data_IF_163728435606
#
_entry.id   IF_163728435606
#
_cell.length_a   1.000
_cell.length_b   1.000
_cell.length_c   1.000
_cell.angle_alpha   90.00
_cell.angle_beta   90.00
_cell.angle_gamma   90.00
#
_symmetry.space_group_name_H-M   'P 1'
#
loop_
_entity.id
_entity.type
_entity.pdbx_description
1 polymer ?
#
# COMPACT_ATOMS: atom_id res chain seq x y z
N UNK A 1 -1.06 16.45 18.96
CA UNK A 1 -0.30 15.50 20.46
C UNK A 1 0.02 14.39 20.34
N UNK A 2 -0.87 13.26 20.17
CA UNK A 2 -0.32 11.74 20.38
C UNK A 2 1.12 11.14 19.15
N UNK A 3 0.63 12.05 18.10
CA UNK A 3 1.45 11.64 16.63
C UNK A 3 2.86 11.15 17.30
N UNK A 4 3.91 12.07 18.31
CA UNK A 4 5.32 11.84 18.33
C UNK A 4 5.30 10.55 19.12
N UNK A 5 4.52 10.48 20.34
CA UNK A 5 4.09 9.41 21.12
C UNK A 5 3.82 8.19 20.54
N UNK A 6 3.19 7.95 19.32
CA UNK A 6 2.92 6.95 18.88
C UNK A 6 4.02 6.72 17.68
N UNK A 7 4.99 7.20 17.05
CA UNK A 7 6.04 6.90 16.06
C UNK A 7 7.24 6.75 16.94
N UNK A 8 7.47 7.29 18.41
CA UNK A 8 8.56 6.96 19.07
C UNK A 8 8.36 4.95 19.91
N UNK A 9 7.16 5.07 19.87
CA UNK A 9 6.25 3.30 20.20
C UNK A 9 6.90 2.94 19.16
N UNK A 10 6.24 3.04 17.92
CA UNK A 10 6.99 2.11 17.55
C UNK A 10 8.58 2.03 16.65
N UNK A 11 9.42 3.30 16.74
CA UNK A 11 10.66 2.98 17.03
C UNK A 11 10.85 2.26 18.00
N UNK A 12 10.05 2.09 19.17
CA UNK A 12 10.78 1.48 20.55
C UNK A 12 10.48 -0.06 19.92
N UNK A 13 9.40 -0.81 20.13
CA UNK A 13 9.41 -1.93 18.48
C UNK A 13 10.01 -2.47 18.05
N UNK A 14 10.71 -1.69 17.33
CA UNK A 14 12.08 -1.81 15.88
C UNK A 14 12.90 -1.73 16.92
N UNK A 15 13.59 -0.97 17.87
CA UNK A 15 14.56 -1.54 18.78
C UNK A 15 14.78 -2.65 19.54
N UNK A 16 13.30 -3.38 20.63
CA UNK A 16 13.52 -4.46 20.65
C UNK A 16 13.49 -5.50 19.86
N UNK A 17 12.13 -5.68 19.24
CA UNK A 17 11.98 -6.71 17.98
C UNK A 17 12.98 -6.70 16.61
N UNK A 18 13.44 -5.77 16.86
CA UNK A 18 14.64 -5.70 15.47
C UNK A 18 13.63 -4.90 13.93
N UNK A 19 12.37 -5.18 14.03
CA UNK A 19 11.72 -4.63 13.41
C UNK A 19 10.40 -3.52 13.10
N UNK A 20 9.89 -2.87 12.39
CA UNK A 20 9.02 -2.18 12.62
C UNK A 20 7.53 -2.89 12.18
N UNK A 21 6.72 -2.81 13.32
CA UNK A 21 5.81 -3.38 13.44
C UNK A 21 4.43 -3.74 12.54
N UNK A 22 3.53 -4.43 11.65
CA UNK A 22 2.63 -4.35 10.42
C UNK A 22 1.45 -3.96 11.50
N UNK A 23 1.08 -5.47 12.01
CA UNK A 23 -0.29 -5.52 12.97
C UNK A 23 0.02 -6.40 14.34
N UNK A 24 0.69 -5.43 15.20
CA UNK A 24 1.36 -5.87 16.28
C UNK A 24 -0.08 -6.34 17.15
N UNK A 25 -0.13 -7.53 17.73
CA UNK A 25 -1.33 -7.57 18.69
C UNK A 25 -1.09 -9.03 19.97
N UNK A 26 -0.26 -8.34 21.53
CA UNK A 26 0.55 -7.58 21.29
C UNK A 26 1.97 -7.68 20.77
N UNK A 27 2.59 -8.58 20.23
CA UNK A 27 3.76 -9.07 19.72
C UNK A 27 3.20 -8.73 18.16
N UNK A 28 4.54 -8.56 17.48
CA UNK A 28 4.79 -9.04 15.65
C UNK A 28 3.47 -10.27 15.30
N UNK A 29 2.74 -9.71 14.26
CA UNK A 29 2.65 -10.77 13.44
C UNK A 29 2.54 -10.67 12.26
N UNK A 30 2.20 -11.76 11.33
CA UNK A 30 2.32 -11.53 9.75
C UNK A 30 0.88 -11.41 9.49
N UNK A 31 0.07 -10.77 10.09
CA UNK A 31 -1.38 -10.48 9.16
C UNK A 31 -1.46 -8.86 8.15
N UNK A 32 -1.89 -9.41 7.55
CA UNK A 32 -1.90 -8.43 6.11
C UNK A 32 -0.48 -8.28 5.57
N UNK A 33 -0.58 -7.43 4.41
CA UNK A 33 0.76 -7.24 3.66
C UNK A 33 1.29 -5.80 3.85
N UNK A 34 2.76 -5.73 3.50
CA UNK A 34 3.77 -4.50 3.30
C UNK A 34 4.01 -3.83 4.68
N UNK A 35 4.28 -3.03 4.73
CA UNK A 35 5.07 -2.04 5.95
C UNK A 35 4.33 -0.60 6.32
N UNK A 36 3.14 -1.07 6.03
CA UNK A 36 2.82 1.17 5.93
C UNK A 36 3.06 1.38 7.58
N UNK A 37 3.22 1.28 8.42
CA UNK A 37 4.18 1.99 9.01
C UNK A 37 5.31 2.97 8.77
N UNK A 38 5.65 2.87 7.50
CA UNK A 38 7.12 3.62 6.80
C UNK A 38 6.25 4.66 6.13
N UNK A 39 4.84 4.43 5.73
CA UNK A 39 4.45 5.10 5.69
C UNK A 39 3.50 6.66 6.68
N UNK A 40 3.30 6.01 7.62
CA UNK A 40 2.99 6.84 9.31
C UNK A 40 4.33 7.81 9.12
N UNK A 41 5.00 7.13 9.73
CA UNK A 41 6.52 7.94 9.67
C UNK A 41 7.12 8.88 9.32
N UNK A 42 6.86 8.48 7.50
CA UNK A 42 7.04 9.48 6.43
C UNK A 42 6.03 10.53 6.77
N UNK A 43 4.83 10.55 6.67
CA UNK A 43 4.00 11.20 7.35
C UNK A 43 3.24 12.64 8.05
N UNK A 44 4.24 11.92 9.63
CA UNK A 44 4.65 12.35 10.23
C UNK A 44 6.11 13.71 10.75
N UNK A 45 6.82 12.80 9.39
CA UNK A 45 8.08 13.60 9.49
C UNK A 45 7.49 14.70 8.41
N UNK A 46 6.52 14.74 7.23
CA UNK A 46 6.54 15.51 6.34
C UNK A 46 5.55 16.74 6.68
N UNK A 47 4.14 16.52 7.73
CA UNK A 47 3.65 17.04 8.56
C UNK A 47 4.36 17.96 9.91
N UNK A 48 6.00 17.76 9.87
CA UNK A 48 6.60 18.74 10.70
C UNK A 48 6.80 18.01 12.45
N UNK A 49 6.20 17.32 12.50
CA UNK A 49 6.33 16.26 14.12
C UNK A 49 7.92 16.08 13.99
N UNK A 50 8.40 16.31 15.46
CA UNK A 50 9.71 15.93 15.36
C UNK A 50 10.25 15.64 16.98
N UNK A 51 9.23 15.17 17.82
CA UNK A 51 9.23 14.50 19.05
C UNK A 51 9.66 12.96 18.72
N UNK A 52 10.51 12.76 17.68
CA UNK A 52 11.00 11.16 17.74
C UNK A 52 12.58 11.42 16.95
N UNK A 53 12.95 10.31 17.42
CA UNK A 53 14.88 10.46 16.46
C UNK A 53 14.65 9.98 14.93
N UNK A 54 14.46 10.86 13.97
CA UNK A 54 14.90 10.66 12.62
C UNK A 54 15.84 9.59 11.65
N UNK A 55 16.83 10.05 12.39
CA UNK A 55 18.06 8.79 12.32
C UNK A 55 17.60 7.43 12.64
N UNK A 56 17.14 7.01 13.94
CA UNK A 56 16.56 5.78 13.82
C UNK A 56 15.03 5.42 13.08
N UNK A 57 14.15 6.48 13.20
CA UNK A 57 13.16 5.82 11.89
C UNK A 57 14.21 5.79 10.80
N UNK A 58 14.51 6.35 10.19
CA UNK A 58 15.26 5.95 8.93
C UNK A 58 16.05 4.72 8.77
N UNK A 59 16.93 4.27 9.82
CA UNK A 59 17.42 2.60 10.23
C UNK A 59 16.36 1.76 9.91
N UNK A 60 15.02 1.95 10.32
CA UNK A 60 13.94 1.30 10.59
C UNK A 60 13.71 1.15 9.39
N UNK A 61 13.02 1.87 8.88
CA UNK A 61 12.46 2.39 7.46
C UNK A 61 12.58 1.49 6.16
N UNK A 62 14.57 1.88 6.42
CA UNK A 62 15.35 1.25 5.63
C UNK A 62 16.00 -0.32 5.66
N UNK A 63 15.46 -0.67 6.95
CA UNK A 63 15.71 -2.41 7.32
C UNK A 63 14.37 -2.90 6.49
N UNK A 64 12.95 -2.48 6.94
CA UNK A 64 12.15 -2.90 5.93
C UNK A 64 12.29 -3.25 4.90
N UNK A 65 12.72 -2.11 4.04
CA UNK A 65 12.50 -2.07 2.57
C UNK A 65 13.68 -2.72 1.95
N UNK A 66 14.84 -2.94 2.66
CA UNK A 66 16.05 -3.30 2.03
C UNK A 66 16.35 -4.79 2.62
N UNK A 67 16.28 -5.88 3.59
CA UNK A 67 16.22 -6.51 4.49
C UNK A 67 14.97 -7.99 3.78
N UNK A 68 15.27 -8.69 2.80
CA UNK A 68 14.31 -9.70 2.96
C UNK A 68 14.33 -10.41 4.26
N UNK A 69 12.79 -11.21 4.43
CA UNK A 69 12.68 -12.55 5.54
C UNK A 69 13.70 -12.97 5.46
N UNK A 70 13.87 -14.36 6.52
CA UNK A 70 14.37 -15.65 6.76
C UNK A 70 13.74 -16.52 5.52
N UNK A 71 14.15 -17.35 4.42
CA UNK A 71 13.92 -18.07 3.43
C UNK A 71 12.83 -17.41 2.62
N UNK A 72 12.94 -15.68 2.11
CA UNK A 72 12.24 -15.35 1.38
C UNK A 72 11.84 -16.05 -0.36
N UNK A 73 12.57 -16.68 -0.82
CA UNK A 73 12.62 -17.13 -1.47
C UNK A 73 12.07 -18.52 -1.72
N UNK A 74 12.12 -19.52 -0.78
CA UNK A 74 11.63 -20.75 0.02
C UNK A 74 9.90 -20.94 0.29
N UNK A 75 9.40 -19.59 1.04
CA UNK A 75 8.16 -20.02 1.69
C UNK A 75 7.22 -18.79 0.42
N UNK A 76 6.06 -19.66 0.51
CA UNK A 76 5.02 -18.78 -0.36
C UNK A 76 4.40 -17.15 1.08
N UNK A 77 4.67 -17.38 1.97
CA UNK A 77 3.96 -16.25 2.53
C UNK A 77 2.60 -15.86 2.54
N UNK A 78 1.74 -16.77 3.15
CA UNK A 78 -0.15 -16.59 2.89
C UNK A 78 0.21 -15.50 4.73
N UNK A 79 -1.03 -14.94 4.25
CA UNK A 79 -1.34 -14.28 5.61
C UNK A 79 -1.88 -15.14 6.34
N UNK A 80 -1.46 -15.07 8.01
CA UNK A 80 -1.43 -15.45 9.04
C UNK A 80 -0.85 -17.13 9.27
N UNK A 81 -0.21 -17.46 8.39
CA UNK A 81 1.23 -18.29 8.16
C UNK A 81 1.23 -18.70 9.48
N UNK A 82 1.13 -20.22 10.23
CA UNK A 82 1.84 -20.55 10.93
C UNK A 82 3.45 -21.04 11.04
N UNK A 83 3.88 -20.64 11.87
CA UNK A 83 4.98 -21.63 12.27
C UNK A 83 6.29 -20.86 10.96
N UNK A 84 5.87 -19.72 11.03
CA UNK A 84 7.20 -18.62 9.71
C UNK A 84 7.65 -17.49 10.47
N UNK A 85 8.65 -17.43 10.32
CA UNK A 85 9.44 -16.31 11.01
C UNK A 85 9.00 -15.07 10.81
N UNK A 86 8.95 -13.33 11.22
CA UNK A 86 8.54 -12.20 10.57
C UNK A 86 8.62 -11.88 9.54
N UNK A 87 7.91 -11.62 8.53
CA UNK A 87 8.16 -11.35 7.14
C UNK A 87 7.99 -9.95 6.40
N UNK A 88 8.42 -9.10 7.43
CA UNK A 88 8.35 -7.42 6.95
C UNK A 88 7.26 -7.18 6.04
N UNK A 89 8.36 -7.45 4.35
CA UNK A 89 7.64 -7.31 2.92
C UNK A 89 8.30 -8.71 2.58
N UNK A 90 7.68 -9.69 2.13
CA UNK A 90 7.61 -10.82 1.64
C UNK A 90 7.39 -10.63 -0.08
N UNK A 91 8.48 -11.84 -0.17
CA UNK A 91 8.62 -11.33 -1.78
C UNK A 91 9.67 -10.58 -1.96
N UNK A 92 10.16 -9.65 -1.19
CA UNK A 92 11.35 -8.75 -1.14
C UNK A 92 12.26 -8.97 -2.24
N UNK A 93 12.88 -9.77 -2.35
CA UNK A 93 14.19 -10.74 -2.73
C UNK A 93 14.02 -10.55 -4.39
N UNK A 94 12.79 -10.85 -4.65
CA UNK A 94 12.42 -11.23 -6.36
C UNK A 94 11.60 -9.54 -6.42
N UNK A 95 10.94 -9.11 -5.84
CA UNK A 95 10.75 -7.29 -6.02
C UNK A 95 12.37 -6.69 -6.20
N UNK A 96 13.51 -6.65 -5.36
CA UNK A 96 14.91 -6.16 -5.55
C UNK A 96 15.31 -6.62 -7.42
N UNK A 97 15.05 -7.84 -7.46
CA UNK A 97 15.50 -8.28 -8.86
C UNK A 97 14.48 -8.20 -9.81
N UNK A 98 13.29 -7.88 -10.07
CA UNK A 98 12.60 -8.14 -11.14
C UNK A 98 11.77 -7.23 -11.40
N UNK A 99 11.52 -5.95 -9.94
CA UNK A 99 10.87 -4.50 -9.85
C UNK A 99 9.27 -5.37 -9.56
N UNK A 100 9.09 -6.23 -9.25
CA UNK A 100 7.63 -7.13 -9.11
C UNK A 100 7.90 -8.11 -8.16
N UNK A 101 6.50 -8.75 -7.32
CA UNK A 101 6.51 -9.95 -6.89
C UNK A 101 6.13 -10.81 -7.51
N UNK A 102 6.22 -12.66 -7.74
CA UNK A 102 5.84 -12.77 -9.05
C UNK A 102 4.88 -13.78 -8.07
N UNK A 103 4.01 -14.42 -8.60
CA UNK A 103 2.28 -15.01 -7.97
C UNK A 103 2.94 -16.51 -7.91
N UNK A 104 3.81 -16.70 -8.76
CA UNK A 104 4.18 -18.67 -8.62
C UNK A 104 5.41 -18.55 -7.58
N UNK A 105 5.52 -17.58 -6.69
CA UNK A 105 6.75 -17.68 -5.56
C UNK A 105 6.27 -16.77 -4.14
N UNK A 106 5.17 -15.76 -4.14
CA UNK A 106 4.72 -15.06 -3.36
C UNK A 106 3.28 -14.90 -3.26
N UNK A 107 2.82 -15.13 -2.25
CA UNK A 107 0.93 -14.79 -2.12
C UNK A 107 0.40 -13.34 -2.19
N UNK A 108 -0.27 -13.20 -2.60
CA UNK A 108 -0.65 -11.43 -2.83
C UNK A 108 0.06 -10.60 -3.27
N UNK A 109 0.86 -11.11 -4.42
CA UNK A 109 2.02 -10.77 -4.90
C UNK A 109 1.79 -9.65 -5.79
N UNK A 110 0.63 -9.23 -6.16
CA UNK A 110 0.32 -8.32 -6.85
C UNK A 110 -0.17 -7.05 -5.93
N UNK A 111 -0.76 -7.06 -4.78
CA UNK A 111 -1.27 -6.02 -3.91
C UNK A 111 0.19 -6.09 -3.36
N UNK A 112 1.26 -6.85 -2.88
CA UNK A 112 2.35 -6.53 -2.27
C UNK A 112 3.10 -5.75 -3.19
N UNK A 113 3.14 -5.93 -4.51
CA UNK A 113 4.07 -4.73 -5.11
C UNK A 113 3.29 -3.60 -5.46
N UNK A 114 2.48 -3.66 -5.10
CA UNK A 114 1.73 -2.10 -5.24
C UNK A 114 2.27 -1.07 -3.70
N UNK A 115 1.48 -1.91 -2.89
CA UNK A 115 2.16 -1.60 -1.68
C UNK A 115 3.44 -1.41 -1.40
N UNK A 116 4.49 -1.98 -1.60
CA UNK A 116 5.91 -2.04 -1.34
C UNK A 116 6.23 -0.88 -2.38
N UNK A 117 5.89 -0.68 -3.33
CA UNK A 117 6.02 0.53 -4.46
C UNK A 117 5.99 2.09 -3.33
N UNK A 118 4.23 1.78 -2.50
CA UNK A 118 3.93 2.91 -2.09
C UNK A 118 5.06 3.52 -0.77
N UNK A 119 5.25 2.35 -0.34
CA UNK A 119 6.10 1.98 1.25
C UNK A 119 7.66 2.86 0.53
N UNK A 120 8.15 2.15 -0.44
CA UNK A 120 8.88 2.82 -0.96
C UNK A 120 9.60 4.30 -1.04
N UNK A 121 8.27 5.22 -1.54
CA UNK A 121 8.17 6.26 -1.51
C UNK A 121 8.22 6.79 -0.37
N UNK A 122 7.74 6.01 0.60
CA UNK A 122 7.41 6.64 1.94
C UNK A 122 8.88 6.89 2.63
N UNK A 123 10.12 5.62 2.23
CA UNK A 123 11.00 5.41 3.00
C UNK A 123 12.14 6.14 2.34
N UNK A 124 11.66 6.78 0.84
CA UNK A 124 12.22 7.95 -0.04
C UNK A 124 11.93 8.97 0.88
N UNK A 125 10.61 9.21 1.57
CA UNK A 125 10.46 10.59 2.05
C UNK A 125 11.22 10.89 3.16
N UNK A 126 11.45 9.45 4.28
CA UNK A 126 12.36 9.56 5.31
C UNK A 126 13.99 9.74 5.13
N UNK A 127 14.42 9.15 4.05
CA UNK A 127 15.36 9.20 3.68
C UNK A 127 15.78 10.92 2.87
N UNK A 128 14.54 11.72 2.30
CA UNK A 128 15.24 13.15 2.07
C UNK A 128 15.64 13.63 3.80
N UNK A 129 14.49 13.62 4.74
CA UNK A 129 13.93 14.23 5.95
C UNK A 129 15.41 14.35 6.40
N UNK A 130 16.68 13.16 6.74
CA UNK A 130 17.18 13.00 7.21
C UNK A 130 18.59 12.96 6.18
N UNK A 131 18.89 13.87 5.05
CA UNK A 131 19.88 14.07 4.07
C UNK A 131 20.15 13.37 3.38
N UNK A 132 19.82 11.91 3.80
CA UNK A 132 20.58 10.28 2.45
C UNK A 132 19.78 10.74 0.90
N UNK A 133 20.72 11.69 0.30
CA UNK A 133 20.36 12.03 -1.14
C UNK A 133 20.47 10.72 -1.70
N UNK A 134 21.24 10.09 -1.37
CA UNK A 134 21.69 8.86 -2.76
C UNK A 134 20.21 7.74 -2.51
N UNK A 135 19.74 7.11 -1.37
CA UNK A 135 18.88 6.57 -0.64
C UNK A 135 17.82 6.96 -1.12
N UNK A 136 17.51 8.47 -0.88
CA UNK A 136 16.03 9.17 -1.87
C UNK A 136 16.21 9.15 -3.13
N UNK A 137 16.80 9.21 -3.86
CA UNK A 137 16.98 9.02 -5.59
C UNK A 137 16.46 7.37 -5.41
N UNK A 138 16.97 6.05 -5.10
CA UNK A 138 16.90 5.31 -5.14
C UNK A 138 15.85 4.56 -5.28
N UNK A 139 15.27 4.85 -3.87
CA UNK A 139 13.69 4.74 -3.24
C UNK A 139 12.67 5.37 -3.99
N UNK A 140 12.84 6.98 -4.69
CA UNK A 140 12.14 7.61 -5.28
C UNK A 140 11.82 6.28 -6.70
N UNK A 141 12.88 6.58 -7.28
CA UNK A 141 13.14 5.58 -9.03
C UNK A 141 12.03 3.72 -8.01
N UNK A 142 12.67 3.43 -7.50
CA UNK A 142 11.59 2.07 -6.83
C UNK A 142 10.30 1.89 -6.26
N UNK A 143 9.65 3.35 -6.44
CA UNK A 143 8.67 3.38 -5.77
C UNK A 143 7.94 3.58 -7.64
N UNK A 144 8.42 3.68 -8.65
CA UNK A 144 7.72 3.70 -10.10
C UNK A 144 7.65 1.86 -9.84
N UNK A 145 7.93 1.28 -9.51
CA UNK A 145 7.97 -0.96 -9.99
C UNK A 145 6.34 -1.02 -9.97
N UNK A 146 5.58 -0.26 -9.68
CA UNK A 146 3.60 0.00 -9.66
C UNK A 146 3.73 0.02 -11.08
N UNK A 147 4.75 0.60 -11.70
CA UNK A 147 4.07 0.27 -13.51
C UNK A 147 5.16 -1.28 -14.28
N UNK A 148 5.33 -1.82 -13.46
CA UNK A 148 6.09 -3.51 -14.03
C UNK A 148 4.57 -4.46 -13.92
N UNK A 149 3.79 -4.02 -13.47
CA UNK A 149 2.67 -5.30 -13.03
C UNK A 149 0.91 -4.51 -13.87
N UNK A 150 1.12 -3.19 -14.32
CA UNK A 150 0.25 -2.64 -14.86
C UNK A 150 0.03 -3.09 -16.83
N UNK A 151 -1.52 -4.51 -17.49
CA UNK A 151 -1.42 -4.54 -18.10
C UNK A 151 -2.60 -3.56 -19.13
N UNK A 152 -1.39 -3.34 -20.12
CA UNK A 152 -1.80 -1.91 -20.99
C UNK A 152 -3.13 -2.31 -21.81
N UNK A 153 -3.03 -4.03 -22.34
CA UNK A 153 -3.83 -4.57 -22.94
C UNK A 153 -5.44 -4.88 -22.61
N UNK A 154 -5.61 -4.69 -21.13
CA UNK A 154 -6.53 -5.31 -20.01
C UNK A 154 -7.00 -3.78 -19.64
N UNK A 155 -6.06 -2.71 -19.43
CA UNK A 155 -6.07 -1.49 -18.86
C UNK A 155 -6.42 -1.96 -16.93
N UNK A 156 -5.45 -2.58 -16.54
CA UNK A 156 -5.93 -3.19 -14.96
C UNK A 156 -4.03 -3.91 -14.79
N UNK A 157 -3.96 -3.40 -13.43
CA UNK A 157 -2.71 -4.21 -13.06
C UNK A 157 -2.99 -5.76 -12.69
N UNK A 158 -1.71 -6.58 -13.07
CA UNK A 158 -2.39 -8.01 -12.90
C UNK A 158 -1.05 -8.60 -12.99
N UNK A 159 -1.01 -9.41 -11.77
CA UNK A 159 -0.01 -9.88 -11.24
C UNK A 159 0.44 -10.62 -12.49
N UNK A 160 2.56 -10.99 -12.22
CA UNK A 160 3.02 -11.52 -13.27
C UNK A 160 3.69 -12.89 -12.49
N UNK A 161 3.83 -14.26 -13.78
CA UNK A 161 5.09 -15.31 -13.12
C UNK A 161 6.37 -15.22 -13.45
N UNK A 162 7.35 -15.44 -12.39
CA UNK A 162 8.69 -15.29 -12.19
C UNK A 162 9.48 -15.02 -13.89
N UNK A 163 8.86 -15.50 -14.63
CA UNK A 163 9.66 -15.80 -16.35
C UNK A 163 8.54 -14.41 -17.14
N UNK A 164 7.88 -13.30 -16.62
CA UNK A 164 7.50 -11.89 -17.20
C UNK A 164 6.14 -12.61 -17.75
N UNK A 165 5.34 -13.53 -17.99
CA UNK A 165 3.99 -13.72 -18.36
C UNK A 165 2.76 -13.15 -17.29
N UNK A 166 1.85 -12.81 -18.07
CA UNK A 166 0.67 -12.44 -17.50
C UNK A 166 -0.20 -13.89 -16.33
N UNK A 167 -0.11 -13.70 -15.12
CA UNK A 167 -1.05 -14.76 -14.70
C UNK A 167 -2.47 -14.25 -15.43
N UNK A 168 -3.55 -15.50 -14.34
CA UNK A 168 -4.90 -14.93 -14.53
C UNK A 168 -5.41 -13.91 -13.38
N UNK A 169 -6.51 -12.70 -13.77
CA UNK A 169 -6.88 -11.80 -13.78
C UNK A 169 -7.33 -11.71 -12.24
N UNK A 170 -7.63 -12.68 -11.67
CA UNK A 170 -8.06 -13.39 -10.31
C UNK A 170 -7.33 -14.07 -8.92
N UNK A 171 -5.32 -13.45 -9.51
CA UNK A 171 -4.31 -13.91 -9.22
C UNK A 171 -3.79 -12.61 -8.11
N UNK A 172 -3.40 -13.34 -7.05
CA UNK A 172 -2.41 -12.52 -6.46
C UNK A 172 -2.61 -11.11 -5.68
N UNK A 173 -3.81 -11.16 -4.82
CA UNK A 173 -4.46 -9.97 -4.74
C UNK A 173 -4.83 -10.27 -2.82
N UNK A 174 -4.85 -9.03 -2.21
CA UNK A 174 -5.25 -9.16 -0.92
C UNK A 174 -6.66 -8.84 -0.93
N UNK A 175 -7.33 -10.01 -0.37
CA UNK A 175 -9.08 -9.24 0.51
C UNK A 175 -9.69 -8.26 -0.72
N UNK A 176 -9.14 -8.97 -2.03
CA UNK A 176 -9.80 -7.71 -2.89
C UNK A 176 -9.59 -8.46 -4.69
N UNK A 177 -9.37 -7.81 -5.69
CA UNK A 177 -9.23 -8.20 -7.44
C UNK A 177 -8.78 -6.79 -8.18
N UNK A 178 -8.75 -6.67 -9.17
CA UNK A 178 -8.29 -6.23 -9.93
C UNK A 178 -8.84 -4.61 -9.76
N UNK A 179 -10.45 -4.66 -9.37
CA UNK A 179 -10.89 -3.56 -9.94
C UNK A 179 -10.47 -2.79 -8.42
N UNK A 180 -10.25 -3.61 -6.82
CA UNK A 180 -10.06 -2.80 -5.76
C UNK A 180 -8.65 -2.25 -5.95
N UNK A 181 -7.64 -2.94 -6.19
CA UNK A 181 -5.77 -2.38 -6.22
C UNK A 181 -5.18 -1.69 -7.60
N UNK A 182 -6.49 -1.49 -8.71
CA UNK A 182 -5.73 -0.45 -10.16
C UNK A 182 -5.40 1.18 -9.90
N UNK A 183 -5.92 1.19 -8.58
CA UNK A 183 -5.77 2.45 -8.07
C UNK A 183 -4.77 2.65 -6.91
N UNK A 184 -4.57 1.99 -6.55
CA UNK A 184 -3.22 1.80 -5.40
C UNK A 184 -1.83 2.31 -6.17
N UNK A 185 -1.74 3.43 -6.16
CA UNK A 185 -0.64 4.25 -6.75
C UNK A 185 -0.43 5.94 -6.16
N UNK A 186 -1.03 5.66 -4.54
CA UNK A 186 -1.23 7.10 -4.20
C UNK A 186 -0.55 8.27 -4.44
N UNK A 187 1.11 7.55 -4.44
CA UNK A 187 2.52 8.55 -4.69
C UNK A 187 2.57 9.34 -5.47
N UNK A 188 1.79 8.51 -6.81
CA UNK A 188 1.90 8.89 -8.25
C UNK A 188 0.84 9.30 -8.98
N UNK A 189 -0.51 9.37 -8.65
CA UNK A 189 -1.48 9.50 -9.25
C UNK A 189 -1.25 10.20 -10.97
N UNK A 190 -0.83 11.36 -11.04
CA UNK A 190 -0.20 11.87 -12.58
C UNK A 190 0.47 10.60 -13.50
N UNK A 191 1.26 9.66 -12.76
CA UNK A 191 2.52 8.77 -13.61
C UNK A 191 1.43 7.54 -13.87
N UNK A 192 -0.06 7.09 -12.91
CA UNK A 192 -0.81 6.21 -13.13
C UNK A 192 -2.11 7.13 -14.66
N UNK A 193 -2.41 7.47 -14.40
CA UNK A 193 -3.05 9.06 -15.35
C UNK A 193 -2.53 8.60 -16.83
N UNK A 194 -0.91 8.86 -16.50
CA UNK A 194 -0.23 8.63 -18.37
C UNK A 194 -0.49 7.37 -18.20
N UNK A 195 -0.10 6.31 -17.57
CA UNK A 195 -0.04 4.85 -17.76
C UNK A 195 -1.69 4.27 -18.81
N UNK A 196 -2.50 5.34 -18.13
CA UNK A 196 -4.34 4.80 -18.51
C UNK A 196 -4.46 5.06 -20.01
N UNK A 197 -3.28 5.92 -20.29
CA UNK A 197 -3.62 6.91 -21.60
C UNK A 197 -4.18 8.69 -21.52
N UNK A 198 -4.12 9.17 -20.06
CA UNK A 198 -4.54 10.33 -19.55
C UNK A 198 -5.86 10.39 -19.02
N UNK A 199 -6.46 11.55 -18.74
CA UNK A 199 -7.03 11.42 -17.50
C UNK A 199 -8.77 11.60 -18.30
N UNK A 200 -9.32 11.63 -19.25
CA UNK A 200 -10.30 10.76 -19.93
C UNK A 200 -10.55 9.42 -19.75
N UNK A 201 -9.18 8.65 -19.96
CA UNK A 201 -9.38 6.93 -19.92
C UNK A 201 -9.21 6.47 -18.18
N UNK A 202 -8.71 7.67 -17.77
CA UNK A 202 -8.49 7.34 -16.42
C UNK A 202 -10.55 7.31 -15.58
N UNK A 203 -10.98 8.69 -15.70
CA UNK A 203 -11.83 8.85 -15.21
C UNK A 203 -13.63 8.06 -15.36
N UNK A 204 -12.89 7.02 -16.71
CA UNK A 204 -13.90 6.43 -17.86
C UNK A 204 -13.66 5.07 -16.68
N UNK A 205 -12.52 4.38 -16.49
CA UNK A 205 -12.51 3.19 -15.76
C UNK A 205 -12.67 3.76 -14.02
N UNK A 206 -12.71 4.98 -13.59
CA UNK A 206 -13.31 5.19 -12.87
C UNK A 206 -15.07 4.87 -12.47
N UNK A 207 -15.54 5.02 -13.87
CA UNK A 207 -16.70 5.58 -13.52
C UNK A 207 -17.16 4.32 -14.34
N UNK A 208 -16.78 3.30 -14.70
CA UNK A 208 -17.08 1.98 -15.07
C UNK A 208 -16.69 1.18 -13.50
N UNK A 209 -16.00 1.81 -12.54
CA UNK A 209 -15.67 0.76 -11.31
C UNK A 209 -17.01 1.29 -10.54
N UNK A 210 -17.43 2.38 -10.48
CA UNK A 210 -18.84 3.03 -9.49
C UNK A 210 -19.76 2.37 -9.93
N UNK A 211 -20.24 2.30 -11.49
CA UNK A 211 -21.40 1.90 -12.02
C UNK A 211 -21.33 0.54 -11.83
N UNK A 212 -20.80 -0.34 -12.22
CA UNK A 212 -20.28 -1.79 -11.75
C UNK A 212 -20.19 -2.42 -10.78
N UNK A 213 -20.66 -1.41 -9.21
CA UNK A 213 -20.60 -1.80 -8.20
C UNK A 213 -19.27 -2.48 -7.45
N UNK A 214 -17.87 -1.88 -8.15
CA UNK A 214 -16.60 -2.39 -7.85
C UNK A 214 -16.26 -2.07 -6.63
N UNK A 215 -16.88 -0.52 -6.22
CA UNK A 215 -16.47 0.12 -5.05
C UNK A 215 -16.48 -0.32 -3.90
N UNK A 216 -16.14 -1.16 -3.65
CA UNK A 216 -16.09 -2.43 -2.25
C UNK A 216 -15.70 -1.08 -0.87
N UNK A 217 -16.36 -0.37 -0.29
CA UNK A 217 -16.25 0.75 0.53
C UNK A 217 -16.14 0.17 2.06
N UNK A 218 -16.49 -1.34 2.12
CA UNK A 218 -16.52 -1.85 3.53
C UNK A 218 -15.00 -2.61 3.62
N UNK A 219 -14.53 -2.15 2.98
CA UNK A 219 -13.03 -2.70 2.80
C UNK A 219 -11.75 -1.60 2.40
N UNK A 220 -10.57 -1.29 2.91
CA UNK A 220 -9.67 -0.23 3.10
C UNK A 220 -9.03 0.14 1.52
N UNK A 221 -8.62 -1.15 0.83
CA UNK A 221 -8.20 -0.34 -0.28
C UNK A 221 -9.02 0.53 -1.69
N UNK A 222 -10.62 0.32 -1.27
CA UNK A 222 -11.68 0.94 -2.26
C UNK A 222 -11.43 2.49 -1.62
N UNK A 223 -11.02 3.01 -0.21
CA UNK A 223 -11.85 3.98 0.69
C UNK A 223 -11.20 5.63 -0.32
N UNK A 224 -9.96 5.35 -0.82
CA UNK A 224 -9.45 6.72 -1.71
C UNK A 224 -10.18 7.06 -2.97
N UNK A 225 -10.96 6.07 -3.40
CA UNK A 225 -11.27 5.78 -4.87
C UNK A 225 -12.19 6.65 -5.24
N UNK A 226 -13.06 7.45 -4.59
CA UNK A 226 -13.91 8.79 -5.02
C UNK A 226 -13.48 10.25 -4.72
N UNK A 227 -12.12 9.91 -4.65
CA UNK A 227 -11.29 11.40 -4.51
C UNK A 227 -10.71 11.69 -5.53
N UNK A 228 -9.93 10.35 -6.54
CA UNK A 228 -9.27 10.22 -7.48
C UNK A 228 -10.19 11.21 -8.48
N UNK A 229 -10.99 11.53 -8.42
CA UNK A 229 -11.69 12.12 -9.67
C UNK A 229 -11.60 14.20 -9.36
N UNK A 230 -10.07 14.76 -8.23
CA UNK A 230 -9.93 15.88 -8.04
C UNK A 230 -8.95 15.82 -8.83
N UNK A 231 -8.46 14.40 -8.72
CA UNK A 231 -6.58 14.55 -9.56
C UNK A 231 -6.77 14.77 -11.05
N UNK A 232 -8.17 14.31 -11.99
CA UNK A 232 -8.20 14.18 -13.20
C UNK A 232 -9.20 15.06 -13.51
N UNK A 233 -9.91 16.16 -13.06
CA UNK A 233 -10.46 17.59 -13.27
C UNK A 233 -11.82 17.00 -13.18
N UNK A 234 -12.34 15.92 -12.66
CA UNK A 234 -14.13 16.13 -12.63
C UNK A 234 -14.38 16.35 -11.14
N UNK A 235 -13.84 17.49 -10.17
CA UNK A 235 -14.32 17.19 -8.76
C UNK A 235 -15.88 17.17 -8.31
N UNK A 236 -16.74 17.48 -9.46
CA UNK A 236 -17.83 17.59 -9.25
C UNK A 236 -18.17 15.76 -8.88
N UNK A 237 -17.95 14.64 -9.45
CA UNK A 237 -17.54 13.43 -9.29
C UNK A 237 -17.69 13.09 -7.82
N UNK A 238 -16.32 13.60 -6.95
CA UNK A 238 -16.01 12.90 -5.82
C UNK A 238 -17.12 13.94 -5.01
N UNK A 239 -17.57 14.72 -5.05
CA UNK A 239 -18.63 15.63 -4.29
C UNK A 239 -20.02 14.59 -4.35
N UNK A 240 -20.41 14.10 -5.61
CA UNK A 240 -21.02 13.44 -5.71
C UNK A 240 -21.29 11.66 -4.84
N UNK A 241 -19.93 11.07 -5.07
CA UNK A 241 -19.52 10.06 -5.11
C UNK A 241 -19.48 10.13 -3.33
N UNK A 242 -19.09 10.52 -2.58
CA UNK A 242 -18.33 10.58 -0.97
C UNK A 242 -20.13 10.69 -0.74
N UNK A 243 -20.71 11.43 -0.75
CA UNK A 243 -22.32 11.84 -0.23
C UNK A 243 -22.90 10.41 -0.54
N UNK A 244 -22.78 9.66 -1.89
CA UNK A 244 -23.08 8.40 -1.71
C UNK A 244 -23.06 7.49 -1.20
N UNK A 245 -21.71 7.46 -1.01
CA UNK A 245 -21.34 6.72 0.20
C UNK A 245 -20.87 6.83 1.78
N UNK A 246 -21.18 8.04 2.17
CA UNK A 246 -21.42 8.28 3.22
C UNK A 246 -23.46 8.03 3.94
N UNK A 247 -23.73 8.51 2.84
CA UNK A 247 -24.85 8.11 3.27
C UNK A 247 -25.55 6.79 3.18
N UNK A 248 -25.03 5.89 2.32
CA UNK A 248 -25.16 4.33 1.97
C UNK A 248 -24.66 3.26 3.16
N UNK A 249 -23.11 4.16 3.61
CA UNK A 249 -22.53 3.42 4.07
C UNK A 249 -21.76 3.21 5.67
N UNK A 250 -22.52 4.24 6.07
CA UNK A 250 -22.82 5.06 7.33
C UNK A 250 -23.96 5.52 8.19
N UNK A 251 -24.35 5.16 9.24
CA UNK A 251 -25.46 5.24 10.07
C UNK A 251 -25.38 5.50 11.61
N UNK A 252 -26.12 5.82 12.25
CA UNK A 252 -25.83 6.53 13.51
C UNK A 252 -26.92 5.25 14.20
N UNK A 253 -26.47 3.87 14.03
CA UNK A 253 -26.98 2.82 14.31
C UNK A 253 -26.16 1.70 15.28
N UNK A 254 -26.78 0.40 15.32
CA UNK A 254 -25.43 -0.51 16.11
C UNK A 254 -24.89 -1.55 14.98
N UNK A 255 -25.58 -1.45 13.45
CA UNK A 255 -25.29 -1.76 12.21
C UNK A 255 -25.11 -0.97 11.14
N UNK A 256 -24.26 -0.06 12.13
CA UNK A 256 -24.41 1.60 11.38
C UNK A 256 -22.84 1.69 10.51
N UNK A 257 -21.97 0.83 10.39
CA UNK A 257 -20.76 0.56 9.89
C UNK A 257 -20.69 -0.43 8.53
N UNK A 258 -20.33 -0.38 7.63
CA UNK A 258 -20.86 -1.72 6.19
C UNK A 258 -19.78 -2.79 6.44
N UNK A 259 -18.81 -2.73 7.23
CA UNK A 259 -17.63 -3.75 7.25
C UNK A 259 -17.28 -3.93 8.69
N UNK A 260 -15.67 -4.68 8.74
CA UNK A 260 -14.81 -4.30 10.16
C UNK A 260 -15.23 -2.89 10.50
N UNK A 261 -14.46 -2.54 11.38
CA UNK A 261 -14.36 -0.80 11.73
C UNK A 261 -12.73 -0.81 11.39
N UNK A 262 -11.94 -2.12 11.41
CA UNK A 262 -10.79 -1.83 11.28
C UNK A 262 -9.57 -0.80 12.37
N UNK A 263 -10.19 -0.77 13.09
CA UNK A 263 -9.35 -0.45 14.65
C UNK A 263 -9.20 1.39 14.45
N UNK A 264 -10.28 2.19 13.97
CA UNK A 264 -10.69 3.60 13.78
C UNK A 264 -10.34 3.77 12.17
N UNK A 265 -10.42 2.98 10.99
CA UNK A 265 -9.63 3.58 9.85
C UNK A 265 -11.12 3.60 9.25
N UNK A 266 -11.90 3.13 9.10
CA UNK A 266 -13.29 2.89 8.81
C UNK A 266 -13.72 4.47 9.28
N UNK A 267 -13.34 4.58 10.51
CA UNK A 267 -14.35 5.87 11.12
C UNK A 267 -13.88 7.21 11.06
N UNK A 268 -12.41 7.12 10.28
CA UNK A 268 -11.56 8.31 10.55
C UNK A 268 -11.80 9.49 8.81
#
# INVERSE_FOLDING_TARGET
>A
ERIDDMVRSLLQDYREGGWMPKWPNPSYTNIMIATHADALVAEAINKGFHGFDYQLAYAAVYKDAMTPPEGDTTRDWHDRQPGVPYEARPGLTYYKQLGYIPVDKTAESASETLEDAYDDYAVAQVARAVGRKADYRFFVNRAHNYRNIYNSARGFMQAKHADGSWARPEEGWTEGDQWVYTYSVLHDIPGLMALMGGPGKFNARLDEHFQGGHNQHDNEPSHHYAYLYDFSGQPWKTQLRVREIADRYYKNRPDGVAGNEDCGQMSA
#
